data_IF_437219291703
#
_entry.id   IF_437219291703
#
_cell.length_a   1.000
_cell.length_b   1.000
_cell.length_c   1.000
_cell.angle_alpha   90.00
_cell.angle_beta   90.00
_cell.angle_gamma   90.00
#
_symmetry.space_group_name_H-M   'P 1'
#
loop_
_entity.id
_entity.type
_entity.pdbx_description
1 polymer ?
#
# COMPACT_ATOMS: atom_id res chain seq x y z
N UNK A 1 48.91 7.70 -37.92
CA UNK A 1 48.17 9.75 -36.92
C UNK A 1 47.18 9.22 -36.69
N UNK A 2 46.71 9.24 -35.42
CA UNK A 2 45.25 9.39 -34.88
C UNK A 2 45.06 10.96 -34.76
N UNK A 3 43.96 11.22 -36.16
CA UNK A 3 43.54 12.72 -36.05
C UNK A 3 42.97 12.73 -35.18
N UNK A 4 42.74 14.00 -34.43
CA UNK A 4 42.08 14.60 -33.25
C UNK A 4 40.73 14.38 -33.70
N UNK A 5 40.19 14.26 -32.45
CA UNK A 5 38.50 14.47 -32.71
C UNK A 5 37.94 15.55 -33.50
N UNK A 6 38.76 16.90 -33.30
CA UNK A 6 38.04 18.18 -33.80
C UNK A 6 38.45 17.92 -35.23
N UNK A 7 39.21 17.84 -35.48
CA UNK A 7 39.50 17.28 -37.21
C UNK A 7 39.08 16.49 -37.75
N UNK A 8 38.64 15.71 -37.58
CA UNK A 8 37.73 14.75 -38.02
C UNK A 8 36.47 15.04 -38.19
N UNK A 9 35.62 15.78 -37.06
CA UNK A 9 34.47 16.50 -37.08
C UNK A 9 34.47 17.38 -38.15
N UNK A 10 35.68 18.09 -38.34
CA UNK A 10 35.50 19.24 -39.54
C UNK A 10 35.27 18.50 -40.79
N UNK A 11 36.05 17.49 -40.89
CA UNK A 11 36.00 16.85 -41.90
C UNK A 11 34.45 16.35 -42.55
N UNK A 12 34.16 15.96 -41.78
CA UNK A 12 32.96 15.24 -41.47
C UNK A 12 31.61 16.03 -40.99
N UNK A 13 31.12 17.03 -41.13
CA UNK A 13 30.18 17.72 -40.68
C UNK A 13 28.41 17.30 -40.39
N UNK A 14 28.54 16.51 -41.06
CA UNK A 14 27.07 15.37 -40.60
C UNK A 14 27.05 15.01 -39.06
N UNK A 15 27.86 14.39 -38.69
CA UNK A 15 27.67 13.54 -37.52
C UNK A 15 27.68 14.63 -36.62
N UNK A 16 28.41 16.16 -36.10
CA UNK A 16 28.48 16.83 -35.33
C UNK A 16 26.94 17.17 -35.81
N UNK A 17 26.16 17.67 -36.62
CA UNK A 17 24.85 17.47 -36.62
C UNK A 17 23.61 16.87 -36.23
N UNK A 18 24.00 15.89 -36.63
CA UNK A 18 23.24 14.52 -35.87
C UNK A 18 23.00 14.33 -34.84
N UNK A 19 24.81 14.72 -33.63
CA UNK A 19 24.85 14.90 -32.29
C UNK A 19 23.80 15.87 -31.49
N UNK A 20 23.74 16.91 -32.43
CA UNK A 20 22.96 18.46 -32.29
C UNK A 20 21.65 18.07 -32.16
N UNK A 21 21.50 17.31 -32.99
CA UNK A 21 19.67 17.19 -33.05
C UNK A 21 19.34 16.25 -32.12
N UNK A 22 20.16 14.98 -32.00
CA UNK A 22 19.85 13.94 -31.40
C UNK A 22 19.49 14.54 -29.75
N UNK A 23 20.95 15.67 -29.54
CA UNK A 23 20.46 16.55 -28.22
C UNK A 23 19.52 17.02 -28.02
N UNK A 24 18.87 17.95 -28.64
CA UNK A 24 17.63 19.34 -29.30
C UNK A 24 16.69 17.90 -28.65
N UNK A 25 16.05 17.05 -29.80
CA UNK A 25 14.99 16.16 -29.75
C UNK A 25 14.72 15.02 -28.91
N UNK A 26 16.18 14.81 -28.46
CA UNK A 26 16.43 13.40 -27.24
C UNK A 26 15.94 14.15 -25.80
N UNK A 27 16.72 15.25 -25.82
CA UNK A 27 16.20 16.12 -24.52
C UNK A 27 15.25 16.38 -24.27
N UNK A 28 14.21 17.59 -25.52
CA UNK A 28 12.73 17.46 -25.41
C UNK A 28 12.51 16.64 -25.26
N UNK A 29 12.46 15.41 -25.92
CA UNK A 29 11.51 14.17 -25.28
C UNK A 29 11.42 13.06 -23.91
N UNK A 30 13.25 14.21 -23.46
CA UNK A 30 13.90 13.39 -22.13
C UNK A 30 12.98 14.37 -21.08
N UNK A 31 12.72 15.30 -21.14
CA UNK A 31 12.18 16.20 -20.00
C UNK A 31 10.89 15.96 -20.17
N UNK A 32 10.06 15.18 -21.04
CA UNK A 32 8.83 14.95 -20.57
C UNK A 32 8.35 13.33 -19.98
N UNK A 33 9.42 12.79 -19.95
CA UNK A 33 9.43 11.09 -20.03
C UNK A 33 10.28 10.95 -19.24
N UNK A 34 11.18 11.25 -18.28
CA UNK A 34 11.90 11.49 -17.21
C UNK A 34 10.93 10.93 -16.19
N UNK A 35 11.49 9.61 -15.61
CA UNK A 35 10.86 9.22 -14.33
C UNK A 35 11.33 10.73 -12.99
N UNK A 36 10.31 10.83 -12.54
CA UNK A 36 10.50 11.80 -11.46
C UNK A 36 9.84 12.10 -10.06
N UNK A 37 11.11 11.74 -9.11
CA UNK A 37 10.72 11.21 -7.97
C UNK A 37 11.28 12.33 -7.05
N UNK A 38 10.37 12.50 -5.67
CA UNK A 38 11.35 13.38 -4.74
C UNK A 38 12.11 13.21 -4.09
N UNK A 39 12.18 11.90 -3.64
CA UNK A 39 13.44 11.60 -2.90
C UNK A 39 14.23 10.22 -3.63
N UNK A 40 15.34 9.19 -3.97
CA UNK A 40 15.64 8.40 -4.76
C UNK A 40 15.02 7.29 -3.93
N UNK A 41 14.48 6.40 -4.38
CA UNK A 41 14.06 4.87 -4.08
C UNK A 41 15.20 4.06 -3.47
N UNK A 42 15.28 3.98 -2.42
CA UNK A 42 15.99 3.19 -1.69
C UNK A 42 15.69 2.19 -1.29
N UNK A 43 16.02 0.65 -0.97
CA UNK A 43 15.66 -0.33 -0.91
C UNK A 43 15.44 -0.40 0.81
N UNK A 44 14.27 -0.93 1.11
CA UNK A 44 14.03 -0.86 2.65
C UNK A 44 14.37 -2.60 2.49
N UNK A 45 15.25 -3.15 3.51
CA UNK A 45 15.87 -4.68 3.75
C UNK A 45 15.07 -4.64 4.54
N UNK A 46 13.96 -3.85 5.31
CA UNK A 46 13.70 -4.97 7.08
C UNK A 46 12.43 -4.85 6.56
N UNK A 47 11.75 -6.34 7.57
CA UNK A 47 10.46 -6.71 7.74
C UNK A 47 10.13 -7.07 9.07
N UNK A 48 8.83 -6.89 9.64
CA UNK A 48 8.24 -7.01 11.06
C UNK A 48 7.39 -8.49 10.48
N UNK A 49 7.84 -9.06 11.71
CA UNK A 49 6.61 -10.41 11.86
C UNK A 49 5.56 -10.13 13.50
N UNK A 50 5.04 -10.34 13.48
CA UNK A 50 4.03 -9.94 14.34
C UNK A 50 3.31 -11.56 14.83
N UNK A 51 3.72 -12.69 15.98
CA UNK A 51 2.56 -13.52 15.70
C UNK A 51 1.76 -13.52 17.27
N UNK A 52 1.05 -13.50 16.84
CA UNK A 52 -0.49 -13.22 18.06
C UNK A 52 -0.41 -14.70 19.31
N UNK A 53 -0.12 -15.12 20.67
CA UNK A 53 -0.40 -15.80 21.61
C UNK A 53 -0.97 -15.59 22.49
N UNK A 54 -1.74 -14.98 22.16
CA UNK A 54 -3.35 -14.65 23.57
C UNK A 54 -3.24 -15.92 24.58
N UNK A 55 -3.17 -14.99 26.02
CA UNK A 55 -2.91 -15.66 27.31
C UNK A 55 -2.06 -15.80 27.68
N UNK A 56 -0.37 -16.23 26.53
CA UNK A 56 0.45 -16.42 26.93
C UNK A 56 1.86 -16.14 27.66
N UNK A 57 2.46 -16.10 28.52
CA UNK A 57 3.60 -14.99 29.18
C UNK A 57 4.51 -15.27 28.48
N UNK A 58 5.04 -13.53 28.50
CA UNK A 58 6.40 -13.15 27.81
C UNK A 58 7.53 -14.76 27.71
N UNK A 59 7.75 -15.35 28.61
CA UNK A 59 8.64 -16.52 28.53
C UNK A 59 8.17 -17.88 28.03
N UNK A 60 7.24 -17.71 27.79
CA UNK A 60 6.40 -18.97 26.62
C UNK A 60 6.77 -18.57 25.42
N UNK A 61 6.04 -17.30 25.36
CA UNK A 61 6.27 -16.49 23.83
C UNK A 61 7.60 -16.60 23.42
N UNK A 62 8.19 -16.43 24.21
CA UNK A 62 10.34 -16.51 24.06
C UNK A 62 10.13 -18.03 23.29
N UNK A 63 9.76 -18.99 24.18
CA UNK A 63 10.69 -20.47 24.16
C UNK A 63 9.55 -20.85 22.61
N UNK A 64 7.95 -20.79 22.84
CA UNK A 64 7.26 -21.64 21.85
C UNK A 64 6.74 -21.05 20.68
N UNK A 65 7.61 -19.85 20.52
CA UNK A 65 7.25 -18.82 19.04
C UNK A 65 8.15 -17.92 18.80
N UNK A 66 8.70 -16.82 19.65
CA UNK A 66 10.11 -16.40 18.85
C UNK A 66 11.39 -17.38 18.49
N UNK A 67 11.47 -17.99 19.32
CA UNK A 67 12.85 -19.14 19.09
C UNK A 67 12.23 -19.89 17.61
N UNK A 68 11.13 -20.63 17.40
CA UNK A 68 10.56 -21.29 16.25
C UNK A 68 10.69 -20.08 15.04
N UNK A 69 10.06 -18.92 15.27
CA UNK A 69 10.75 -17.95 14.02
C UNK A 69 11.70 -17.43 13.99
N UNK A 70 12.60 -17.07 14.48
CA UNK A 70 13.81 -17.36 14.78
C UNK A 70 14.68 -18.03 13.90
N UNK A 71 14.44 -19.44 14.16
CA UNK A 71 15.28 -20.54 13.78
C UNK A 71 14.91 -20.40 12.31
N UNK A 72 13.77 -20.35 12.06
CA UNK A 72 13.30 -20.55 11.06
C UNK A 72 13.69 -19.65 9.81
N UNK A 73 14.03 -17.98 9.98
CA UNK A 73 14.89 -16.96 9.66
C UNK A 73 16.49 -17.09 9.49
N UNK A 74 16.49 -17.73 10.27
CA UNK A 74 18.37 -18.16 10.42
C UNK A 74 18.45 -18.80 9.53
N UNK A 75 17.88 -19.76 8.48
CA UNK A 75 18.19 -20.28 7.62
C UNK A 75 17.90 -19.78 6.15
N UNK A 76 17.84 -18.22 6.50
CA UNK A 76 17.82 -17.35 5.36
C UNK A 76 19.41 -17.08 5.00
N UNK A 77 20.18 -16.78 3.59
CA UNK A 77 21.38 -16.30 3.79
C UNK A 77 21.61 -14.68 3.41
N UNK A 78 20.49 -14.53 3.02
CA UNK A 78 20.24 -12.67 3.23
C UNK A 78 20.07 -12.45 4.20
N UNK A 79 19.78 -12.55 5.09
CA UNK A 79 19.46 -12.48 6.41
C UNK A 79 20.62 -11.77 7.31
N UNK A 80 20.83 -10.31 7.67
CA UNK A 80 21.96 -9.67 8.44
C UNK A 80 21.72 -9.63 9.84
N UNK A 81 20.95 -9.50 9.95
CA UNK A 81 20.33 -8.94 12.12
C UNK A 81 18.87 -9.19 11.59
N UNK A 82 18.90 -10.20 13.17
CA UNK A 82 17.33 -10.93 13.71
C UNK A 82 17.24 -9.69 15.04
N UNK A 83 16.17 -9.14 15.09
CA UNK A 83 15.97 -8.30 16.24
C UNK A 83 14.12 -8.94 16.97
N UNK A 84 14.44 -9.27 18.64
CA UNK A 84 12.95 -10.20 18.97
C UNK A 84 12.77 -9.25 19.96
N UNK A 85 11.27 -9.25 20.34
CA UNK A 85 10.72 -8.99 21.33
C UNK A 85 9.34 -9.84 21.51
N UNK A 86 9.71 -10.73 22.76
CA UNK A 86 8.89 -11.31 23.32
C UNK A 86 7.94 -10.50 24.26
N UNK A 87 7.09 -10.50 24.03
CA UNK A 87 6.11 -10.08 25.17
C UNK A 87 4.57 -10.54 25.49
N UNK A 88 4.04 -10.24 26.08
CA UNK A 88 2.43 -10.87 26.58
C UNK A 88 1.85 -10.91 25.43
N UNK A 89 1.73 -12.33 25.57
CA UNK A 89 0.01 -12.52 24.30
C UNK A 89 0.85 -12.19 22.88
N UNK A 90 1.91 -11.74 22.90
CA UNK A 90 2.57 -12.04 21.22
C UNK A 90 4.46 -11.95 20.80
N UNK A 91 4.87 -12.01 19.79
CA UNK A 91 6.13 -12.17 19.86
C UNK A 91 5.97 -10.85 18.14
N UNK A 92 7.22 -10.50 18.43
CA UNK A 92 7.39 -9.37 17.68
C UNK A 92 8.97 -9.66 17.02
N UNK A 93 9.21 -9.86 15.57
CA UNK A 93 10.53 -10.19 15.05
C UNK A 93 10.68 -9.16 13.87
N UNK A 94 11.98 -8.40 14.01
CA UNK A 94 12.70 -7.53 12.91
C UNK A 94 13.43 -8.58 12.27
N UNK A 95 13.31 -8.51 10.76
CA UNK A 95 14.64 -8.77 10.48
C UNK A 95 14.91 -8.10 8.72
N UNK A 96 15.94 -8.02 9.33
CA UNK A 96 16.79 -6.70 8.38
C UNK A 96 18.20 -7.69 7.83
N UNK A 97 17.79 -7.51 6.33
CA UNK A 97 18.35 -7.82 5.14
C UNK A 97 19.45 -7.51 4.98
N UNK A 98 20.38 -8.17 4.35
CA UNK A 98 22.21 -7.99 3.89
C UNK A 98 21.89 -6.46 3.14
N UNK A 99 22.61 -5.53 3.14
CA UNK A 99 22.52 -4.37 2.34
C UNK A 99 22.82 -4.22 1.07
N UNK A 100 23.45 -5.41 0.27
CA UNK A 100 23.93 -5.96 -0.79
C UNK A 100 22.76 -5.84 -2.02
N UNK A 101 21.62 -6.21 -1.41
CA UNK A 101 20.40 -6.51 -2.35
C UNK A 101 19.83 -5.50 -2.79
N UNK A 102 19.68 -5.30 -4.47
CA UNK A 102 19.08 -4.56 -4.69
C UNK A 102 16.97 -4.21 -4.93
N UNK A 103 17.08 -3.10 -5.09
CA UNK A 103 15.58 -3.19 -5.02
C UNK A 103 14.64 -4.05 -5.83
N UNK A 104 15.42 -4.69 -6.88
CA UNK A 104 14.59 -5.69 -7.80
C UNK A 104 14.72 -6.90 -7.45
N UNK A 105 15.48 -7.49 -6.61
CA UNK A 105 15.93 -8.57 -5.79
C UNK A 105 15.34 -9.05 -4.31
N UNK A 106 14.85 -7.74 -3.84
CA UNK A 106 13.96 -7.81 -2.75
C UNK A 106 12.70 -8.64 -2.74
N UNK A 107 11.83 -8.82 -3.33
CA UNK A 107 10.45 -9.15 -3.44
C UNK A 107 10.77 -10.48 -3.95
N UNK A 108 11.93 -11.64 -4.59
CA UNK A 108 11.94 -12.85 -4.11
C UNK A 108 12.66 -13.25 -2.71
N UNK A 109 13.46 -12.65 -2.19
CA UNK A 109 13.43 -12.89 -0.72
C UNK A 109 12.66 -12.53 0.37
N UNK A 110 11.80 -11.98 -0.30
CA UNK A 110 10.58 -11.96 1.38
C UNK A 110 9.70 -12.77 1.02
N UNK A 111 9.20 -12.88 -0.39
CA UNK A 111 8.46 -14.25 -0.67
C UNK A 111 9.55 -15.89 -0.14
N UNK A 112 10.67 -15.89 -0.04
CA UNK A 112 11.19 -17.14 0.40
C UNK A 112 10.88 -16.92 2.34
N UNK A 113 11.14 -15.37 3.01
CA UNK A 113 10.76 -14.96 4.03
C UNK A 113 9.60 -15.87 4.46
N UNK A 114 8.79 -15.37 3.36
CA UNK A 114 7.09 -16.00 3.69
C UNK A 114 6.92 -17.40 4.03
N UNK A 115 7.53 -17.84 2.81
CA UNK A 115 7.59 -19.53 2.55
C UNK A 115 8.05 -19.96 4.14
N UNK A 116 9.09 -19.50 4.49
CA UNK A 116 10.11 -20.15 5.62
C UNK A 116 8.95 -19.96 6.67
N UNK A 117 9.02 -19.26 7.05
CA UNK A 117 7.36 -18.28 8.27
C UNK A 117 6.21 -19.71 7.96
N UNK A 118 5.34 -19.66 6.75
CA UNK A 118 5.03 -20.68 6.48
C UNK A 118 4.54 -21.58 6.84
N UNK A 119 5.95 -22.73 6.77
CA UNK A 119 6.23 -23.93 7.26
C UNK A 119 6.73 -24.23 8.46
N UNK A 120 7.16 -22.81 9.12
CA UNK A 120 7.79 -22.75 10.27
C UNK A 120 6.17 -22.97 11.75
N UNK A 121 4.96 -22.04 11.20
CA UNK A 121 4.03 -22.11 11.42
C UNK A 121 3.29 -23.71 11.45
N UNK A 122 3.33 -24.45 11.26
CA UNK A 122 3.08 -25.90 11.89
C UNK A 122 3.68 -26.39 13.02
N UNK A 123 4.93 -25.57 13.65
CA UNK A 123 5.40 -26.20 14.62
C UNK A 123 5.27 -25.03 15.93
N UNK A 124 4.29 -23.80 15.16
CA UNK A 124 3.93 -23.25 16.78
C UNK A 124 2.99 -24.36 17.22
N UNK A 125 2.89 -23.62 18.68
CA UNK A 125 1.65 -24.30 19.88
C UNK A 125 0.31 -23.56 19.68
N UNK A 126 -0.51 -24.86 19.96
CA UNK A 126 -2.19 -24.96 19.70
C UNK A 126 -2.78 -23.31 20.51
N UNK A 127 -3.11 -22.47 19.84
CA UNK A 127 -3.47 -21.44 20.65
C UNK A 127 -2.70 -20.20 19.98
N UNK A 128 -1.32 -20.69 19.41
CA UNK A 128 -1.07 -19.17 18.56
C UNK A 128 -1.23 -18.90 17.06
N UNK A 129 -1.54 -18.12 16.88
CA UNK A 129 -2.03 -17.03 15.51
C UNK A 129 -1.11 -17.29 14.28
N UNK A 130 -1.68 -16.67 13.51
CA UNK A 130 -1.04 -16.80 11.94
C UNK A 130 -0.02 -15.57 12.35
N UNK A 131 1.12 -15.83 11.87
CA UNK A 131 2.21 -15.13 12.00
C UNK A 131 1.86 -13.92 10.80
N UNK A 132 1.81 -12.47 11.24
CA UNK A 132 1.42 -11.15 10.43
C UNK A 132 2.81 -10.99 10.16
N UNK A 133 3.10 -10.90 8.80
CA UNK A 133 4.42 -10.38 7.91
C UNK A 133 3.97 -8.72 7.41
N UNK A 134 5.02 -7.78 7.70
CA UNK A 134 4.63 -6.74 7.19
C UNK A 134 6.21 -6.18 7.05
N UNK A 135 6.18 -6.65 5.26
CA UNK A 135 7.33 -6.44 4.45
C UNK A 135 7.57 -5.04 3.73
N UNK A 136 6.18 -4.43 3.35
CA UNK A 136 5.82 -3.46 2.21
C UNK A 136 6.06 -2.04 2.83
N UNK A 137 7.19 -2.19 4.07
CA UNK A 137 7.13 -0.38 4.52
C UNK A 137 7.53 0.30 3.96
N UNK A 138 8.14 -0.21 2.48
CA UNK A 138 8.23 0.98 1.72
C UNK A 138 7.36 1.48 0.86
N UNK A 139 6.17 1.23 1.01
CA UNK A 139 4.81 1.50 0.14
C UNK A 139 4.56 2.46 0.76
N UNK A 140 5.72 3.79 0.52
CA UNK A 140 5.04 5.41 0.75
C UNK A 140 4.14 6.04 -0.12
N UNK A 141 3.11 6.32 0.76
CA UNK A 141 1.88 6.98 0.02
C UNK A 141 2.02 8.17 -0.53
N UNK A 142 2.68 8.08 -1.48
CA UNK A 142 3.31 9.90 -2.38
C UNK A 142 1.51 10.71 -2.20
N UNK A 143 0.90 10.34 -1.94
CA UNK A 143 -0.79 11.32 -2.55
C UNK A 143 -1.41 10.45 -0.98
N UNK A 144 -1.86 11.55 -0.03
CA UNK A 144 -2.81 11.40 1.50
C UNK A 144 -3.36 12.01 1.09
N UNK A 145 -4.80 11.99 1.22
CA UNK A 145 -5.98 12.68 1.53
C UNK A 145 -6.85 12.29 2.82
N UNK A 146 -7.54 13.43 3.32
CA UNK A 146 -8.24 12.93 4.70
C UNK A 146 -9.81 12.88 4.16
N UNK A 147 -10.35 12.44 4.60
CA UNK A 147 -11.90 12.32 3.85
C UNK A 147 -12.82 12.46 5.23
N UNK A 148 -13.55 13.42 5.21
CA UNK A 148 -14.47 13.92 6.26
C UNK A 148 -15.68 13.41 6.19
N UNK A 149 -16.33 12.58 7.28
CA UNK A 149 -17.72 12.40 7.19
C UNK A 149 -18.98 12.48 8.07
N UNK A 150 -18.75 13.34 8.53
CA UNK A 150 -19.93 13.80 9.61
C UNK A 150 -20.88 13.54 9.33
N UNK A 151 -21.26 12.86 10.35
CA UNK A 151 -23.20 12.15 10.42
C UNK A 151 -23.10 10.97 9.80
N UNK A 152 -22.30 10.48 9.08
CA UNK A 152 -23.14 8.81 8.34
C UNK A 152 -22.42 7.64 8.71
N UNK A 153 -22.89 6.95 9.04
CA UNK A 153 -22.85 5.04 9.57
C UNK A 153 -21.96 5.05 9.01
N UNK A 154 -21.49 3.98 9.96
CA UNK A 154 -19.68 3.01 9.44
C UNK A 154 -19.92 2.35 8.15
N UNK A 155 -20.78 1.55 7.59
CA UNK A 155 -21.18 1.43 6.82
C UNK A 155 -20.62 1.89 5.60
N UNK A 156 -22.08 3.37 5.49
CA UNK A 156 -21.64 3.99 4.51
C UNK A 156 -20.21 5.18 4.24
N UNK A 157 -19.23 5.07 5.43
CA UNK A 157 -18.10 5.45 5.14
C UNK A 157 -17.36 4.19 4.58
N UNK A 158 -17.70 2.91 5.15
CA UNK A 158 -16.92 1.77 3.78
C UNK A 158 -17.52 1.46 2.78
N UNK A 159 -18.30 2.19 2.23
CA UNK A 159 -19.19 2.03 0.87
C UNK A 159 -18.20 3.05 0.07
N UNK A 160 -18.19 4.45 0.96
CA UNK A 160 -17.67 5.48 0.17
C UNK A 160 -15.54 5.19 0.45
N UNK A 161 -15.34 4.79 0.85
CA UNK A 161 -14.00 4.34 0.96
C UNK A 161 -13.88 3.34 -0.10
N UNK A 162 -14.84 2.41 -0.27
CA UNK A 162 -14.15 1.62 -1.36
C UNK A 162 -14.38 2.16 -2.53
N UNK A 163 -15.64 3.04 -2.78
CA UNK A 163 -15.63 3.48 -4.18
C UNK A 163 -14.66 4.19 -4.25
N UNK A 164 -13.77 5.36 -3.50
CA UNK A 164 -12.83 5.73 -3.47
C UNK A 164 -11.52 4.89 -4.23
N UNK A 165 -11.35 4.36 -3.36
CA UNK A 165 -10.36 3.32 -3.65
C UNK A 165 -10.05 2.57 -4.81
N UNK A 166 -11.35 1.91 -5.35
CA UNK A 166 -11.14 1.18 -6.36
C UNK A 166 -11.23 2.22 -7.50
N UNK A 167 -11.84 3.49 -7.66
CA UNK A 167 -11.92 4.54 -8.90
C UNK A 167 -10.43 5.01 -8.97
N UNK A 168 -9.65 5.20 -7.71
CA UNK A 168 -8.32 5.69 -7.99
C UNK A 168 -6.92 4.64 -8.33
N UNK A 169 -7.61 3.40 -7.72
CA UNK A 169 -6.79 1.89 -8.14
C UNK A 169 -7.02 1.78 -9.98
N UNK A 170 -8.54 2.40 -10.68
CA UNK A 170 -7.68 2.21 -11.77
C UNK A 170 -6.90 3.22 -12.61
N UNK A 171 -6.63 3.97 -12.10
CA UNK A 171 -5.49 5.30 -12.77
C UNK A 171 -4.35 4.67 -12.76
N UNK A 172 -3.93 4.78 -14.31
CA UNK A 172 -2.69 4.20 -14.85
C UNK A 172 -1.72 4.60 -14.32
N UNK A 173 -0.44 3.59 -13.55
CA UNK A 173 0.59 4.02 -12.72
C UNK A 173 0.44 4.21 -10.91
N UNK A 174 -0.38 4.03 -10.67
CA UNK A 174 -1.23 4.11 -9.15
C UNK A 174 -0.58 2.48 -8.79
N UNK A 175 0.46 2.29 -8.09
CA UNK A 175 0.98 0.48 -7.88
C UNK A 175 -0.09 0.15 -6.61
N UNK A 176 -0.86 1.20 -5.22
CA UNK A 176 -1.59 0.51 -4.40
C UNK A 176 -2.01 1.69 -3.82
N UNK A 177 -3.26 1.18 -3.46
CA UNK A 177 -3.94 2.22 -2.59
C UNK A 177 -4.70 1.90 -1.38
N UNK A 178 -4.63 2.50 0.09
CA UNK A 178 -4.62 2.11 1.28
C UNK A 178 -5.73 2.94 1.94
N UNK A 179 -6.87 2.26 2.56
CA UNK A 179 -7.47 3.35 3.13
C UNK A 179 -7.39 2.92 5.31
N UNK A 180 -7.40 4.04 5.77
CA UNK A 180 -7.48 3.85 7.16
C UNK A 180 -7.84 5.13 8.30
N UNK A 181 -8.83 4.28 9.11
CA UNK A 181 -9.19 5.19 9.87
C UNK A 181 -10.91 4.96 9.85
N UNK A 182 -11.35 3.90 8.91
CA UNK A 182 -12.82 3.69 8.88
C UNK A 182 -13.49 3.21 10.24
N UNK A 183 -14.93 3.46 10.17
CA UNK A 183 -15.29 2.62 11.29
C UNK A 183 -15.43 1.36 10.78
N UNK A 184 -15.37 0.62 11.63
CA UNK A 184 -15.54 -1.44 11.76
C UNK A 184 -16.96 -1.48 12.49
N UNK A 185 -17.75 -1.75 11.64
CA UNK A 185 -18.83 -2.62 12.14
C UNK A 185 -18.98 -3.55 12.43
N UNK A 186 -19.48 -3.91 13.71
CA UNK A 186 -20.15 -5.11 14.25
C UNK A 186 -21.52 -5.45 14.35
N UNK A 187 -21.85 -6.66 14.44
CA UNK A 187 -23.07 -7.41 14.82
C UNK A 187 -22.88 -8.09 16.42
N UNK A 188 -23.31 -7.02 17.32
CA UNK A 188 -22.94 -7.09 18.51
C UNK A 188 -24.04 -8.43 19.32
N UNK A 189 -23.80 -9.54 19.88
CA UNK A 189 -25.02 -10.14 20.26
C UNK A 189 -24.66 -10.57 21.89
N UNK A 190 -25.60 -9.56 22.90
CA UNK A 190 -26.03 -9.53 24.12
C UNK A 190 -26.40 -10.57 24.46
N UNK A 191 -25.93 -11.33 25.36
CA UNK A 191 -26.42 -12.18 25.75
C UNK A 191 -27.07 -12.57 27.33
N UNK A 192 -28.05 -12.60 27.33
CA UNK A 192 -28.54 -12.95 29.07
C UNK A 192 -28.48 -14.22 29.55
N UNK A 193 -27.31 -14.03 30.62
CA UNK A 193 -27.09 -15.57 30.95
C UNK A 193 -28.30 -15.97 31.96
N UNK A 194 -29.42 -15.70 32.61
CA UNK A 194 -30.35 -15.79 33.05
C UNK A 194 -30.91 -16.59 32.87
N UNK A 195 -31.49 -16.08 31.55
CA UNK A 195 -32.36 -17.01 29.87
C UNK A 195 -31.49 -17.92 29.51
N UNK A 196 -30.14 -18.03 29.45
CA UNK A 196 -29.50 -19.26 29.15
C UNK A 196 -29.30 -20.16 30.77
N UNK A 197 -28.88 -19.89 31.14
CA UNK A 197 -29.32 -20.80 32.59
C UNK A 197 -30.77 -21.70 32.42
N UNK A 198 -32.14 -21.03 32.35
CA UNK A 198 -32.70 -20.94 32.56
C UNK A 198 -33.31 -22.42 31.39
N UNK A 199 -33.36 -22.30 30.51
CA UNK A 199 -33.40 -23.10 29.31
C UNK A 199 -31.99 -23.71 29.15
N UNK A 200 -31.11 -24.08 30.34
CA UNK A 200 -30.15 -24.88 30.09
C UNK A 200 -29.28 -25.06 28.66
N UNK A 201 -28.85 -23.86 28.09
CA UNK A 201 -28.08 -23.94 27.36
C UNK A 201 -26.78 -23.27 27.69
N UNK A 202 -25.54 -24.33 27.35
CA UNK A 202 -24.40 -23.57 27.74
C UNK A 202 -24.00 -22.75 26.97
N UNK A 203 -23.24 -21.82 27.21
CA UNK A 203 -22.77 -20.64 26.75
C UNK A 203 -21.75 -21.03 25.80
N UNK A 204 -20.63 -21.83 25.47
CA UNK A 204 -19.77 -22.21 24.56
C UNK A 204 -20.98 -23.33 23.34
N UNK A 205 -21.67 -24.24 23.58
CA UNK A 205 -22.79 -24.82 22.68
C UNK A 205 -22.90 -23.20 21.87
N UNK A 206 -23.81 -22.58 22.65
CA UNK A 206 -23.92 -21.01 22.14
C UNK A 206 -23.04 -20.27 21.26
N UNK A 207 -21.89 -20.39 21.62
CA UNK A 207 -20.68 -20.25 20.17
C UNK A 207 -20.03 -21.07 19.23
N UNK A 208 -20.64 -22.31 19.68
CA UNK A 208 -20.15 -23.25 18.76
C UNK A 208 -21.27 -23.25 17.79
N UNK A 209 -22.15 -22.66 18.00
CA UNK A 209 -23.59 -22.94 16.65
C UNK A 209 -22.82 -21.76 16.00
N UNK A 210 -22.89 -20.04 16.62
CA UNK A 210 -22.27 -19.02 16.00
C UNK A 210 -21.58 -19.38 15.02
N UNK A 211 -20.26 -19.98 15.17
CA UNK A 211 -19.03 -19.96 15.10
C UNK A 211 -19.91 -21.24 13.53
N UNK A 212 -20.26 -21.92 13.66
CA UNK A 212 -20.69 -23.33 12.54
C UNK A 212 -21.35 -22.42 12.03
N UNK A 213 -23.00 -21.89 11.97
CA UNK A 213 -23.28 -21.16 10.90
C UNK A 213 -22.86 -19.90 10.31
N UNK A 214 -21.73 -19.69 10.58
CA UNK A 214 -20.82 -18.27 9.96
C UNK A 214 -19.95 -18.97 9.09
N UNK A 215 -19.42 -20.51 9.31
CA UNK A 215 -18.55 -20.73 8.19
C UNK A 215 -19.02 -21.30 7.01
N UNK A 216 -18.21 -20.96 6.32
CA UNK A 216 -18.52 -21.21 4.57
C UNK A 216 -18.08 -22.56 4.32
N UNK A 217 -19.44 -23.60 4.54
CA UNK A 217 -19.14 -25.17 4.19
C UNK A 217 -19.60 -25.33 3.08
N UNK A 218 -18.66 -25.59 2.34
CA UNK A 218 -18.61 -26.24 0.70
C UNK A 218 -19.99 -28.00 0.95
N UNK A 219 -21.07 -27.18 0.55
CA UNK A 219 -21.96 -28.48 0.62
C UNK A 219 -22.02 -29.44 -0.77
N UNK A 220 -20.75 -29.25 -1.56
CA UNK A 220 -20.63 -30.48 -2.63
C UNK A 220 -21.38 -29.93 -3.61
N UNK A 221 -21.46 -31.40 -4.80
CA UNK A 221 -22.68 -31.32 -5.97
C UNK A 221 -22.87 -32.34 -6.01
N UNK A 222 -24.21 -32.57 -6.92
CA UNK A 222 -25.34 -33.64 -6.97
C UNK A 222 -24.83 -33.95 -8.22
N UNK A 223 -24.62 -35.17 -9.06
CA UNK A 223 -24.52 -34.96 -10.70
C UNK A 223 -26.01 -35.87 -10.83
N UNK A 224 -26.43 -34.97 -11.70
CA UNK A 224 -28.05 -35.00 -12.35
C UNK A 224 -28.04 -35.44 -13.52
N UNK A 225 -28.41 -36.70 -13.69
CA UNK A 225 -28.00 -36.77 -15.73
C UNK A 225 -26.75 -36.83 -16.24
N UNK A 226 -26.31 -35.53 -17.52
CA UNK A 226 -25.42 -35.29 -18.00
C UNK A 226 -24.89 -33.84 -17.09
N UNK A 227 -25.62 -33.38 -16.42
CA UNK A 227 -24.85 -31.86 -15.70
C UNK A 227 -24.79 -32.19 -13.99
N UNK A 228 -23.93 -31.12 -13.64
CA UNK A 228 -23.58 -31.57 -12.38
C UNK A 228 -24.09 -30.03 -11.60
N UNK A 229 -24.94 -30.36 -10.63
CA UNK A 229 -25.60 -28.91 -9.70
C UNK A 229 -24.68 -29.02 -8.70
N UNK A 230 -24.49 -27.81 -8.51
CA UNK A 230 -23.58 -27.16 -7.43
C UNK A 230 -24.85 -27.27 -6.22
N UNK A 231 -24.39 -27.71 -5.20
CA UNK A 231 -25.45 -27.17 -3.87
C UNK A 231 -25.06 -25.54 -3.35
N UNK A 232 -26.02 -24.92 -3.38
CA UNK A 232 -25.27 -23.57 -2.79
C UNK A 232 -26.06 -23.46 -1.34
N UNK A 233 -24.95 -23.29 -0.07
CA UNK A 233 -25.91 -23.47 0.90
C UNK A 233 -26.41 -21.62 1.13
N UNK A 234 -27.30 -21.88 2.24
CA UNK A 234 -27.65 -20.49 2.09
C UNK A 234 -26.09 -19.66 3.11
N UNK A 235 -26.62 -18.50 1.74
CA UNK A 235 -25.10 -17.23 2.94
C UNK A 235 -25.15 -16.51 4.14
N UNK A 236 -23.91 -17.24 4.45
CA UNK A 236 -23.73 -16.94 6.07
C UNK A 236 -24.15 -15.98 6.35
N UNK A 237 -25.07 -15.21 7.42
CA UNK A 237 -25.27 -13.76 7.93
C UNK A 237 -25.14 -12.69 6.61
N UNK A 238 -26.25 -12.17 6.57
CA UNK A 238 -26.51 -11.10 5.66
C UNK A 238 -27.07 -10.03 5.82
N UNK A 239 -27.55 -10.35 6.95
CA UNK A 239 -28.33 -9.29 7.67
C UNK A 239 -28.48 -9.47 9.43
N UNK A 240 -28.92 -8.67 10.29
CA UNK A 240 -29.23 -8.74 11.76
C UNK A 240 -30.52 -9.57 11.97
N UNK A 241 -31.25 -9.25 11.33
CA UNK A 241 -32.89 -10.62 10.96
C UNK A 241 -32.21 -12.13 10.33
N UNK A 242 -31.24 -12.13 9.55
CA UNK A 242 -30.55 -13.39 9.55
C UNK A 242 -30.11 -13.93 10.90
N UNK A 243 -29.38 -13.15 11.69
CA UNK A 243 -28.50 -13.78 13.20
C UNK A 243 -29.92 -13.82 14.35
N UNK A 244 -30.55 -13.00 13.93
CA UNK A 244 -31.89 -12.80 15.14
C UNK A 244 -32.65 -14.58 14.86
N UNK A 245 -33.39 -14.66 13.79
CA UNK A 245 -33.51 -16.30 13.61
C UNK A 245 -32.62 -16.99 13.16
N UNK A 246 -31.54 -17.28 13.74
CA UNK A 246 -30.58 -18.46 13.86
C UNK A 246 -30.93 -19.05 15.10
N UNK A 247 -31.12 -20.69 14.63
CA UNK A 247 -31.59 -21.45 15.44
C UNK A 247 -30.76 -22.04 16.51
N UNK A 248 -30.72 -22.62 17.53
CA UNK A 248 -29.38 -22.85 18.69
C UNK A 248 -30.62 -24.08 19.19
N UNK A 249 -30.11 -25.31 19.27
CA UNK A 249 -30.73 -26.74 19.85
C UNK A 249 -30.18 -26.50 21.02
N UNK A 250 -30.95 -27.02 21.80
CA UNK A 250 -30.32 -27.50 23.32
C UNK A 250 -29.81 -28.91 23.52
N UNK A 251 -28.58 -28.97 23.64
CA UNK A 251 -27.63 -30.35 24.14
C UNK A 251 -28.70 -31.69 24.67
N UNK A 252 -28.85 -32.59 23.78
CA UNK A 252 -29.54 -33.94 24.50
C UNK A 252 -31.18 -33.87 24.28
N UNK A 253 -31.90 -32.51 23.77
CA UNK A 253 -33.11 -32.48 23.56
C UNK A 253 -33.30 -32.10 21.72
N UNK A 254 -34.68 -31.84 21.56
CA UNK A 254 -35.40 -31.62 20.28
C UNK A 254 -35.57 -30.74 19.98
N UNK A 255 -36.02 -29.87 21.11
CA UNK A 255 -36.04 -28.30 21.45
C UNK A 255 -34.61 -27.48 20.46
N UNK A 256 -35.75 -26.37 19.97
CA UNK A 256 -34.74 -25.42 19.15
C UNK A 256 -35.39 -24.12 19.41
N UNK A 257 -34.61 -22.91 19.74
CA UNK A 257 -34.46 -21.71 20.28
C UNK A 257 -34.36 -20.84 18.96
N UNK A 258 -34.82 -19.67 19.21
CA UNK A 258 -34.44 -18.64 18.07
C UNK A 258 -33.21 -17.92 19.01
N UNK A 259 -32.35 -17.20 18.40
CA UNK A 259 -31.33 -16.65 18.95
C UNK A 259 -31.84 -15.27 19.56
N UNK A 260 -32.68 -14.58 19.20
CA UNK A 260 -33.53 -13.26 19.63
C UNK A 260 -33.91 -13.57 21.16
N UNK A 261 -34.58 -14.87 21.37
CA UNK A 261 -35.47 -15.23 22.23
C UNK A 261 -34.37 -15.45 23.69
N UNK A 262 -32.91 -15.53 23.68
CA UNK A 262 -32.10 -15.77 24.15
C UNK A 262 -30.82 -14.38 24.38
N UNK A 263 -30.50 -13.57 23.33
CA UNK A 263 -30.11 -12.84 23.15
C UNK A 263 -30.62 -11.62 22.58
N UNK A 264 -29.74 -10.11 22.72
CA UNK A 264 -30.23 -8.69 22.01
C UNK A 264 -29.35 -8.77 20.97
N UNK A 265 -29.69 -8.68 19.31
CA UNK A 265 -28.63 -8.62 19.05
C UNK A 265 -29.01 -7.14 18.10
N UNK A 266 -27.78 -6.38 17.97
CA UNK A 266 -27.98 -4.96 17.73
C UNK A 266 -26.22 -4.93 16.44
N UNK A 267 -26.50 -3.65 15.20
CA UNK A 267 -25.63 -3.55 14.77
C UNK A 267 -25.17 -2.13 15.25
N UNK A 268 -23.70 -1.99 15.06
CA UNK A 268 -23.42 -0.53 15.46
C UNK A 268 -21.58 -0.88 15.47
N UNK A 269 -20.89 0.60 15.74
CA UNK A 269 -19.65 0.37 15.47
C UNK A 269 -18.52 0.02 16.93
N UNK A 270 -17.50 -1.02 16.32
CA UNK A 270 -16.95 -1.52 18.12
C UNK A 270 -17.01 -0.49 18.54
N UNK A 271 -16.50 -0.66 19.61
CA UNK A 271 -16.48 0.10 20.87
C UNK A 271 -15.32 0.62 20.85
N UNK A 272 -14.20 -0.05 20.73
CA UNK A 272 -12.78 0.12 20.65
C UNK A 272 -11.96 0.16 19.45
N UNK A 273 -12.53 1.11 18.49
CA UNK A 273 -11.42 1.05 17.03
C UNK A 273 -10.01 1.38 17.20
N UNK A 274 -9.52 0.91 16.58
CA UNK A 274 -7.94 -0.19 16.51
C UNK A 274 -6.79 1.11 15.77
N UNK A 275 -7.61 2.48 15.43
CA UNK A 275 -7.50 3.79 15.04
C UNK A 275 -8.16 4.55 14.91
N UNK A 276 -8.56 6.03 15.35
CA UNK A 276 -8.89 7.04 15.45
C UNK A 276 -8.40 7.73 14.37
N UNK A 277 -8.75 8.55 13.01
CA UNK A 277 -8.35 9.54 12.37
C UNK A 277 -9.35 10.54 12.74
N UNK A 278 -8.57 11.78 12.82
CA UNK A 278 -9.29 13.12 12.50
C UNK A 278 -8.89 14.20 12.01
N UNK A 279 -9.77 14.97 11.10
CA UNK A 279 -9.44 16.15 10.18
C UNK A 279 -9.95 17.20 10.98
N UNK A 280 -9.09 18.42 11.31
CA UNK A 280 -9.53 19.75 12.21
C UNK A 280 -10.65 19.25 13.49
N UNK A 281 -10.79 18.00 14.27
CA UNK A 281 -11.40 17.80 15.06
C UNK A 281 -12.82 17.11 14.72
N UNK A 282 -12.85 16.80 13.34
CA UNK A 282 -14.11 16.11 12.85
C UNK A 282 -13.76 14.45 12.41
N UNK A 283 -14.29 14.09 12.64
CA UNK A 283 -14.37 12.70 12.39
C UNK A 283 -13.66 12.37 10.47
N UNK A 284 -12.57 11.39 10.49
CA UNK A 284 -12.31 11.29 8.86
C UNK A 284 -11.52 9.79 8.98
N UNK A 285 -11.79 9.48 7.39
CA UNK A 285 -10.79 8.37 7.41
C UNK A 285 -9.65 9.09 6.15
N UNK A 286 -8.48 8.44 6.02
CA UNK A 286 -7.69 8.37 4.78
C UNK A 286 -7.41 7.73 4.27
N UNK A 287 -7.32 7.90 2.74
CA UNK A 287 -6.89 7.51 1.76
C UNK A 287 -5.67 7.43 1.18
N UNK A 288 -5.05 6.99 1.36
CA UNK A 288 -2.98 6.59 0.65
C UNK A 288 -3.04 6.41 -0.71
N UNK A 289 -2.07 6.50 -1.60
CA UNK A 289 -2.13 6.33 -2.84
C UNK A 289 -0.59 6.32 -3.27
N UNK A 290 -0.20 5.25 -3.78
CA UNK A 290 1.49 4.78 -3.48
C UNK A 290 1.78 4.37 -5.43
N UNK A 291 2.37 5.19 -5.80
CA UNK A 291 2.42 4.86 -7.37
C UNK A 291 3.65 4.25 -7.87
N UNK A 292 3.63 3.14 -8.76
CA UNK A 292 4.83 2.81 -9.13
C UNK A 292 6.00 3.42 -9.19
N UNK A 293 6.98 2.95 -9.20
CA UNK A 293 8.70 3.38 -9.33
C UNK A 293 8.64 3.58 -10.39
N UNK A 294 9.69 4.24 -11.00
CA UNK A 294 9.93 4.56 -12.37
C UNK A 294 9.41 5.42 -13.38
N UNK A 295 8.08 5.90 -12.45
CA UNK A 295 7.20 6.63 -13.66
C UNK A 295 7.05 8.07 -13.12
N UNK A 296 6.43 8.96 -13.91
CA UNK A 296 6.31 10.37 -13.79
C UNK A 296 5.16 10.61 -12.40
N UNK A 297 5.60 10.72 -11.65
CA UNK A 297 5.04 11.27 -10.23
C UNK A 297 3.91 12.33 -10.48
N UNK A 298 4.51 13.13 -11.55
CA UNK A 298 3.29 14.83 -11.87
C UNK A 298 2.59 14.28 -12.49
N UNK A 299 2.52 13.66 -13.87
CA UNK A 299 1.24 13.16 -14.18
C UNK A 299 0.70 12.29 -13.60
N UNK A 300 1.18 11.32 -12.76
CA UNK A 300 0.06 9.87 -12.48
C UNK A 300 -0.95 10.88 -11.15
N UNK A 301 -0.17 11.72 -10.76
CA UNK A 301 -0.66 12.98 -9.41
C UNK A 301 -1.79 13.71 -9.63
N UNK A 302 -1.50 14.01 -10.73
CA UNK A 302 -2.58 14.98 -11.83
C UNK A 302 -3.70 14.23 -12.12
N UNK A 303 -3.49 13.13 -12.68
CA UNK A 303 -4.41 12.11 -13.06
C UNK A 303 -5.82 11.58 -12.20
N UNK A 304 -4.66 11.24 -11.08
CA UNK A 304 -5.31 11.00 -9.53
C UNK A 304 -6.43 12.18 -8.61
N UNK A 305 -5.72 13.52 -8.70
CA UNK A 305 -6.37 14.66 -8.72
C UNK A 305 -7.76 14.92 -9.52
N UNK A 306 -7.44 14.73 -10.83
CA UNK A 306 -8.52 14.23 -11.56
C UNK A 306 -9.78 14.05 -11.29
N UNK A 307 -9.16 12.08 -11.03
CA UNK A 307 -10.25 11.43 -10.57
C UNK A 307 -11.20 11.44 -9.04
N UNK A 308 -10.12 11.90 -8.23
CA UNK A 308 -10.54 12.56 -7.17
C UNK A 308 -11.65 13.60 -7.21
N UNK A 309 -11.36 14.80 -7.67
CA UNK A 309 -12.50 16.17 -8.28
C UNK A 309 -13.19 15.32 -8.54
N UNK A 310 -13.25 14.34 -9.73
CA UNK A 310 -15.03 13.76 -10.18
C UNK A 310 -15.42 13.08 -9.73
N UNK A 311 -14.79 12.50 -8.51
CA UNK A 311 -15.78 11.66 -7.59
C UNK A 311 -16.32 12.52 -6.56
N UNK A 312 -15.62 13.08 -6.67
CA UNK A 312 -15.73 14.49 -5.05
C UNK A 312 -17.24 15.30 -5.08
N UNK A 313 -17.48 15.21 -6.58
CA UNK A 313 -19.14 15.79 -6.83
C UNK A 313 -20.11 15.21 -7.02
N UNK A 314 -20.26 13.42 -6.80
CA UNK A 314 -20.92 12.45 -6.64
C UNK A 314 -21.03 12.22 -5.14
N UNK A 315 -20.35 12.57 -4.42
CA UNK A 315 -20.00 11.91 -3.10
C UNK A 315 -21.45 12.82 -2.20
N UNK A 316 -22.07 12.20 -0.89
CA UNK A 316 -22.61 12.44 -0.56
C UNK A 316 -23.06 14.05 0.24
N UNK A 317 -24.05 14.76 0.94
CA UNK A 317 -23.37 15.57 1.34
C UNK A 317 -22.96 15.98 2.39
N UNK A 318 -21.98 17.12 2.81
CA UNK A 318 -20.77 16.92 4.21
C UNK A 318 -20.68 16.56 3.92
N UNK A 319 -19.82 15.37 2.90
CA UNK A 319 -18.49 14.36 2.76
C UNK A 319 -17.50 15.35 2.21
N UNK A 320 -16.26 15.47 2.34
CA UNK A 320 -15.12 16.60 1.78
C UNK A 320 -13.90 15.58 2.06
N UNK A 321 -13.24 15.89 1.03
CA UNK A 321 -12.19 15.48 0.40
C UNK A 321 -11.00 16.36 0.48
N UNK A 322 -9.76 16.19 1.46
CA UNK A 322 -9.02 17.21 2.17
C UNK A 322 -7.76 16.59 1.64
N UNK A 323 -7.05 17.60 0.46
CA UNK A 323 -5.15 16.82 0.63
C UNK A 323 -4.71 17.31 1.67
N UNK A 324 -3.81 16.09 2.16
CA UNK A 324 -2.75 16.49 3.28
C UNK A 324 -1.51 16.26 2.65
N UNK A 325 -1.19 15.50 2.03
CA UNK A 325 0.27 15.52 1.25
C UNK A 325 0.01 14.75 -0.12
N UNK A 326 0.58 15.93 -1.07
CA UNK A 326 0.99 15.51 -2.63
C UNK A 326 2.05 15.87 -2.85
N UNK A 327 2.50 14.84 -3.06
CA UNK A 327 4.23 14.47 -3.49
C UNK A 327 4.48 15.30 -4.99
N UNK A 328 3.29 14.62 -6.48
CA UNK A 328 3.07 15.24 -7.62
C UNK A 328 3.36 17.11 -7.46
N UNK A 329 2.65 17.76 -6.70
CA UNK A 329 2.58 19.18 -6.32
C UNK A 329 4.38 19.27 -5.62
N UNK A 330 4.71 19.01 -4.64
CA UNK A 330 5.85 19.08 -4.51
C UNK A 330 7.11 19.38 -5.23
N UNK A 331 7.05 17.98 -5.90
CA UNK A 331 8.06 17.86 -7.60
C UNK A 331 7.89 18.59 -8.49
N UNK A 332 6.86 19.07 -8.59
CA UNK A 332 6.48 19.65 -9.59
C UNK A 332 6.87 21.57 -9.52
N UNK A 333 6.89 21.94 -7.73
CA UNK A 333 7.04 22.99 -7.32
C UNK A 333 9.16 22.91 -7.65
N UNK A 334 9.56 21.88 -7.31
CA UNK A 334 10.84 21.44 -7.10
C UNK A 334 11.52 21.54 -8.32
N UNK A 335 10.73 20.85 -9.51
CA UNK A 335 11.38 21.22 -10.71
C UNK A 335 11.60 22.44 -11.36
N UNK A 336 10.20 23.02 -11.50
CA UNK A 336 10.01 24.45 -11.59
C UNK A 336 11.03 25.24 -11.54
N UNK A 337 11.49 25.53 -9.88
CA UNK A 337 12.28 26.07 -9.14
C UNK A 337 13.80 25.49 -9.37
N UNK A 338 14.33 24.43 -10.03
CA UNK A 338 15.32 23.41 -10.50
C UNK A 338 15.98 24.81 -12.23
N UNK A 339 14.78 24.68 -12.66
CA UNK A 339 14.58 24.53 -14.28
C UNK A 339 14.63 26.49 -14.72
N UNK A 340 13.93 27.08 -13.92
CA UNK A 340 14.70 28.96 -13.53
C UNK A 340 15.99 28.80 -13.07
N UNK A 341 16.14 28.11 -11.65
CA UNK A 341 17.88 28.73 -11.31
C UNK A 341 19.02 27.77 -13.02
N UNK A 342 18.28 26.51 -13.28
CA UNK A 342 19.38 26.48 -14.37
C UNK A 342 19.45 27.50 -15.15
N UNK A 343 18.38 27.95 -15.72
CA UNK A 343 18.40 29.09 -16.64
C UNK A 343 18.95 30.38 -16.26
N UNK A 344 19.09 30.79 -15.31
CA UNK A 344 19.32 31.68 -14.73
C UNK A 344 20.87 31.61 -14.68
N UNK A 345 21.34 30.56 -13.94
CA UNK A 345 22.92 29.81 -14.14
C UNK A 345 23.57 30.04 -15.54
N UNK A 346 22.89 29.51 -16.35
CA UNK A 346 23.22 29.69 -17.90
C UNK A 346 23.31 30.93 -18.23
N UNK A 347 22.00 31.64 -18.42
CA UNK A 347 22.07 33.17 -18.40
C UNK A 347 23.00 33.72 -18.20
N UNK A 348 23.62 33.57 -16.95
CA UNK A 348 24.74 34.50 -15.79
C UNK A 348 25.93 34.00 -16.65
N UNK A 349 26.60 33.38 -17.14
CA UNK A 349 27.46 32.80 -17.65
C UNK A 349 27.78 33.03 -18.78
N UNK A 350 26.78 32.25 -20.00
CA UNK A 350 26.76 33.48 -21.22
C UNK A 350 26.48 35.33 -21.33
N UNK A 351 26.03 35.67 -20.75
CA UNK A 351 26.05 37.09 -20.47
C UNK A 351 27.86 37.53 -20.07
N UNK A 352 28.33 36.93 -18.74
CA UNK A 352 29.56 37.38 -18.68
C UNK A 352 30.41 36.40 -19.67
N UNK A 353 30.42 35.96 -20.49
CA UNK A 353 31.15 35.78 -21.52
C UNK A 353 31.20 36.23 -22.89
N UNK A 354 29.62 36.71 -22.95
CA UNK A 354 29.63 37.88 -24.09
C UNK A 354 29.99 39.04 -23.66
N UNK A 355 30.32 39.30 -22.62
CA UNK A 355 31.06 40.81 -22.28
C UNK A 355 32.10 40.76 -21.97
N UNK A 356 32.50 39.78 -21.92
CA UNK A 356 34.55 39.38 -21.46
C UNK A 356 35.46 38.63 -23.54
N UNK A 357 34.61 38.23 -23.43
CA UNK A 357 34.68 37.76 -25.03
C UNK A 357 33.99 37.81 -26.61
N UNK A 358 33.05 38.54 -25.98
CA UNK A 358 32.31 39.18 -27.00
C UNK A 358 31.18 38.54 -27.89
N UNK A 359 30.43 38.89 -28.44
CA UNK A 359 29.13 38.68 -28.58
C UNK A 359 28.97 37.16 -29.34
N UNK A 360 29.84 36.84 -30.23
CA UNK A 360 30.15 35.90 -31.28
C UNK A 360 30.65 34.40 -30.56
N UNK A 361 31.64 34.75 -29.75
CA UNK A 361 32.26 33.39 -28.63
C UNK A 361 31.04 33.82 -27.09
N UNK A 362 30.60 34.55 -26.84
CA UNK A 362 29.32 33.97 -25.79
C UNK A 362 27.97 32.78 -26.46
N UNK A 363 27.80 33.14 -27.24
CA UNK A 363 26.37 33.07 -28.01
C UNK A 363 26.95 31.11 -28.45
N UNK A 364 28.32 30.73 -28.77
CA UNK A 364 28.69 29.68 -29.35
C UNK A 364 28.66 28.99 -27.97
N UNK A 365 29.40 29.41 -26.76
CA UNK A 365 29.66 28.53 -25.75
C UNK A 365 28.26 28.60 -25.11
N UNK A 366 27.43 29.22 -24.87
CA UNK A 366 26.08 29.16 -24.47
C UNK A 366 25.19 28.42 -25.39
N UNK A 367 25.17 28.42 -26.37
CA UNK A 367 24.71 26.65 -27.09
C UNK A 367 25.13 25.91 -26.99
N UNK A 368 26.21 25.38 -26.97
CA UNK A 368 27.22 24.43 -26.28
C UNK A 368 26.98 24.06 -25.15
N UNK A 369 26.78 24.72 -24.20
CA UNK A 369 26.48 24.41 -22.62
C UNK A 369 24.45 24.05 -22.60
N UNK A 370 23.85 24.43 -23.52
CA UNK A 370 22.36 24.23 -23.47
C UNK A 370 22.38 22.49 -23.92
N UNK A 371 23.24 22.52 -25.37
CA UNK A 371 23.16 21.05 -25.72
C UNK A 371 24.06 19.93 -24.99
N UNK A 372 24.71 20.09 -23.60
CA UNK A 372 24.94 19.47 -22.90
C UNK A 372 24.10 19.00 -21.98
N UNK A 373 23.23 20.08 -21.31
CA UNK A 373 22.20 19.95 -20.22
C UNK A 373 21.32 19.09 -21.01
N UNK A 374 20.72 19.61 -21.94
CA UNK A 374 19.70 18.41 -23.11
C UNK A 374 20.15 16.90 -23.76
N UNK A 375 21.34 17.06 -23.68
CA UNK A 375 22.56 15.69 -24.17
C UNK A 375 22.29 14.91 -22.67
N UNK A 376 22.89 15.53 -21.67
CA UNK A 376 22.46 14.68 -19.92
C UNK A 376 21.34 14.28 -20.29
N UNK A 377 20.07 14.93 -20.23
CA UNK A 377 18.88 14.45 -19.84
C UNK A 377 18.56 13.46 -20.74
N UNK A 378 18.74 13.55 -21.96
CA UNK A 378 18.23 12.24 -22.54
C UNK A 378 19.06 11.59 -22.75
N UNK A 379 20.58 10.97 -22.02
CA UNK A 379 21.29 10.25 -21.62
C UNK A 379 20.52 9.47 -20.12
N UNK A 380 20.26 10.44 -19.21
CA UNK A 380 19.53 9.97 -18.55
C UNK A 380 18.24 9.31 -18.40
N UNK A 381 17.54 9.16 -19.65
CA UNK A 381 16.44 9.33 -19.78
C UNK A 381 16.68 7.55 -20.53
N UNK A 382 17.40 7.58 -21.67
CA UNK A 382 18.07 5.95 -21.94
C UNK A 382 18.55 5.06 -20.67
N UNK A 383 19.21 5.48 -19.78
CA UNK A 383 19.60 4.96 -18.41
C UNK A 383 18.73 4.58 -17.43
N UNK A 384 17.52 5.25 -17.71
CA UNK A 384 16.33 5.24 -16.82
C UNK A 384 16.95 5.67 -15.26
N UNK A 385 18.00 6.84 -15.30
CA UNK A 385 17.90 7.90 -14.51
C UNK A 385 17.05 8.67 -13.99
N UNK A 386 15.82 8.14 -12.67
CA UNK A 386 15.25 9.23 -12.54
C UNK A 386 15.90 11.08 -11.95
N UNK A 387 14.79 12.17 -12.60
CA UNK A 387 15.66 13.46 -11.67
C UNK A 387 14.92 13.36 -10.24
N UNK A 388 15.64 13.54 -9.50
CA UNK A 388 15.55 13.43 -7.89
C UNK A 388 15.65 15.49 -7.61
#
# INVERSE_FOLDING_TARGET
MIKNLGEWSIDNPLYPWLIVLACLFGGAYGIENVGRLEDPAFPFSTAFIVVPYPGASAEEVEHEVTDVIESAIQQLPSVDLIKSKSLRGRSEVQVDLLEQYSSSELPQIWDELRRRISEAQIRLPPGAGKPIIEDDFADVYGLLYAITTPGYSAANIADISRDLSTAVKLVPGVAKVSSAGESIEAIFVEVNQERLVTLGIPIDVLFGNIARENGVISAGSVAFDSRRLMIAPPIAFDSVEAVENMRIGKPGSTEVFKLSEIASISRGPIEVPPQIIRHNGEGAFTLGVSITPGLNVTKIGEEVDREIARLARNLPLGVEVHPIYLQHRVVAKSLNTFLKNLLLSVATVVGALCVFMGWRAGTVVGSVLLLTVLGTICVMRFLNIELQ
#
